data_IF_934900496755
#
_entry.id   IF_934900496755
#
_cell.length_a   1.000
_cell.length_b   1.000
_cell.length_c   1.000
_cell.angle_alpha   90.00
_cell.angle_beta   90.00
_cell.angle_gamma   90.00
#
_symmetry.space_group_name_H-M   'P 1'
#
loop_
_entity.id
_entity.type
_entity.pdbx_description
1 polymer ?
#
# COMPACT_ATOMS: atom_id res chain seq x y z
N UNK A 1 -10.33 16.75 26.53
CA UNK A 1 -11.35 16.69 26.54
C UNK A 1 -11.71 15.85 25.44
N UNK A 2 -13.54 14.85 26.07
CA UNK A 2 -13.85 13.90 25.09
C UNK A 2 -15.09 14.57 24.58
N UNK A 3 -15.07 14.74 23.67
CA UNK A 3 -16.67 14.94 22.95
C UNK A 3 -16.80 13.43 22.10
N UNK A 4 -18.13 13.08 22.59
CA UNK A 4 -18.44 12.41 21.40
C UNK A 4 -19.44 12.29 20.66
N UNK A 5 -18.40 12.38 19.08
CA UNK A 5 -19.03 12.86 17.92
C UNK A 5 -19.69 11.40 17.30
N UNK A 6 -20.49 11.75 16.12
CA UNK A 6 -21.30 10.53 15.46
C UNK A 6 -21.71 11.22 14.41
N UNK A 7 -22.11 10.36 13.27
CA UNK A 7 -22.67 11.52 11.90
C UNK A 7 -24.15 11.92 12.48
N UNK A 8 -24.78 12.09 13.14
CA UNK A 8 -26.25 12.49 13.13
C UNK A 8 -25.77 13.46 14.42
N UNK A 9 -24.58 13.73 15.36
CA UNK A 9 -24.40 14.66 16.23
C UNK A 9 -22.76 14.96 15.77
N UNK A 10 -22.75 15.97 14.85
CA UNK A 10 -21.26 16.61 14.63
C UNK A 10 -21.04 17.22 15.88
N UNK A 11 -19.60 18.01 16.27
CA UNK A 11 -18.78 18.42 17.09
C UNK A 11 -17.94 19.65 16.81
N UNK A 12 -18.40 20.88 17.13
CA UNK A 12 -17.10 21.59 16.42
C UNK A 12 -16.17 21.99 17.84
N UNK A 13 -14.96 22.28 17.31
CA UNK A 13 -14.14 22.36 18.20
C UNK A 13 -13.35 23.34 17.37
N UNK A 14 -13.02 24.48 18.08
CA UNK A 14 -12.39 25.30 17.80
C UNK A 14 -10.57 25.44 18.22
N UNK A 15 -9.92 25.47 17.45
CA UNK A 15 -8.37 24.45 17.59
C UNK A 15 -7.68 26.53 16.86
N UNK A 16 -6.38 25.85 17.56
CA UNK A 16 -5.64 26.58 17.62
C UNK A 16 -4.79 26.83 15.82
N UNK A 17 -4.09 27.50 15.65
CA UNK A 17 -3.05 28.05 14.18
C UNK A 17 -2.46 26.66 13.58
N UNK A 18 -2.03 25.82 14.36
CA UNK A 18 -1.28 24.67 14.01
C UNK A 18 -2.06 23.22 14.52
N UNK A 19 -2.57 22.60 13.72
CA UNK A 19 -3.08 21.13 13.72
C UNK A 19 -2.77 20.01 13.94
N UNK A 20 -2.48 18.91 14.49
CA UNK A 20 -2.05 17.72 14.80
C UNK A 20 -3.27 16.75 14.59
N UNK A 21 -3.49 15.88 13.48
CA UNK A 21 -4.26 14.84 14.14
C UNK A 21 -3.44 13.86 13.76
N UNK A 22 -3.36 12.82 14.79
CA UNK A 22 -2.40 11.68 15.26
C UNK A 22 -3.34 10.16 15.93
N UNK A 23 -2.49 9.19 15.69
CA UNK A 23 -3.10 7.86 16.25
C UNK A 23 -2.24 7.06 16.96
N UNK A 24 -2.91 7.19 18.18
CA UNK A 24 -1.71 6.36 19.04
C UNK A 24 -2.21 5.29 19.25
N UNK A 25 -1.34 4.17 18.86
CA UNK A 25 -1.23 2.86 18.52
C UNK A 25 -0.33 2.09 19.94
N UNK A 26 -0.81 0.95 20.36
CA UNK A 26 0.14 0.01 20.83
C UNK A 26 -0.27 -1.42 20.81
N UNK A 27 1.12 -2.41 20.77
CA UNK A 27 0.56 -3.75 20.97
C UNK A 27 0.48 -4.74 21.87
N UNK A 28 0.25 -5.45 22.17
CA UNK A 28 -0.31 -6.29 23.40
C UNK A 28 0.96 -7.40 23.67
N UNK A 29 1.65 -7.53 22.35
CA UNK A 29 3.40 -8.12 22.63
C UNK A 29 3.97 -7.41 22.38
N UNK A 30 5.30 -7.01 22.88
CA UNK A 30 6.63 -6.70 22.65
C UNK A 30 7.14 -6.78 21.04
N UNK A 31 7.77 -6.35 20.19
CA UNK A 31 8.33 -6.54 19.13
C UNK A 31 7.26 -6.69 17.76
N UNK A 32 6.17 -6.48 18.28
CA UNK A 32 5.15 -6.82 17.13
C UNK A 32 5.03 -5.06 16.81
N UNK A 33 4.82 -4.93 15.40
CA UNK A 33 5.10 -3.42 14.43
C UNK A 33 3.37 -3.16 15.11
N UNK A 34 3.24 -2.04 14.83
CA UNK A 34 1.38 -1.19 14.68
C UNK A 34 1.66 -0.90 13.51
N UNK A 35 -0.07 -1.16 13.08
CA UNK A 35 -0.47 -0.46 12.16
C UNK A 35 -1.88 0.18 12.41
N UNK A 36 -1.57 1.77 11.44
CA UNK A 36 -2.68 2.71 11.71
C UNK A 36 -3.06 3.43 10.47
N UNK A 37 -4.17 3.41 10.19
CA UNK A 37 -4.60 4.15 8.93
C UNK A 37 -5.75 5.31 8.83
N UNK A 38 -5.24 6.12 8.48
CA UNK A 38 -6.31 7.60 8.26
C UNK A 38 -6.96 7.33 7.07
N UNK A 39 -8.39 6.84 7.06
CA UNK A 39 -9.34 6.95 5.88
C UNK A 39 -10.22 8.56 6.34
N UNK A 40 -10.41 8.99 5.02
CA UNK A 40 -11.74 9.75 4.76
C UNK A 40 -11.27 11.05 5.27
N UNK A 41 -9.99 11.54 4.89
CA UNK A 41 -9.57 13.06 6.44
C UNK A 41 -9.57 13.66 4.95
N UNK A 42 -10.05 15.05 4.89
CA UNK A 42 -10.86 16.15 3.89
C UNK A 42 -10.53 17.44 4.86
N UNK A 43 -9.56 18.37 4.18
CA UNK A 43 -9.41 19.71 5.04
C UNK A 43 -10.45 20.63 4.13
N UNK A 44 -10.83 21.79 4.70
CA UNK A 44 -11.56 22.54 3.59
C UNK A 44 -10.85 24.19 4.39
N UNK A 45 -10.60 25.33 3.30
CA UNK A 45 -10.35 26.77 3.67
C UNK A 45 -8.72 26.33 4.10
N UNK A 46 -7.95 27.23 4.82
CA UNK A 46 -6.57 27.86 4.87
C UNK A 46 -5.95 26.88 5.41
N UNK A 47 -5.97 25.39 4.93
CA UNK A 47 -5.01 24.38 5.51
C UNK A 47 -3.77 24.34 4.62
N UNK A 48 -2.38 24.56 4.68
CA UNK A 48 -1.48 24.53 4.05
C UNK A 48 -0.38 24.08 4.55
N UNK A 49 0.39 23.55 3.27
CA UNK A 49 1.04 22.11 3.81
C UNK A 49 1.36 21.25 3.32
N UNK A 50 2.30 19.94 2.87
CA UNK A 50 2.16 18.67 2.84
C UNK A 50 1.86 17.87 3.78
N UNK A 51 0.73 16.99 3.51
CA UNK A 51 0.41 15.62 4.61
C UNK A 51 2.16 14.80 4.98
N UNK A 52 2.28 15.43 6.41
CA UNK A 52 3.19 14.65 6.85
C UNK A 52 3.25 13.36 7.83
N UNK A 53 3.39 12.16 7.28
CA UNK A 53 3.29 11.33 8.27
C UNK A 53 4.78 10.74 8.90
N UNK A 54 4.52 10.82 10.48
CA UNK A 54 5.95 11.13 11.48
C UNK A 54 5.45 10.11 12.35
N UNK A 55 6.41 9.22 12.72
CA UNK A 55 6.21 8.37 13.59
C UNK A 55 6.24 8.89 15.30
N UNK A 56 5.54 9.31 16.21
CA UNK A 56 6.14 9.87 17.22
C UNK A 56 6.06 8.91 18.46
N UNK A 57 7.32 8.68 19.38
CA UNK A 57 7.34 7.17 20.60
C UNK A 57 8.16 6.35 19.92
N UNK A 58 8.29 5.34 20.55
CA UNK A 58 9.33 4.46 20.63
C UNK A 58 9.22 3.72 19.00
N UNK A 59 10.67 3.75 18.61
CA UNK A 59 11.08 2.95 17.34
C UNK A 59 10.11 1.86 17.09
N UNK A 60 9.21 1.77 16.15
CA UNK A 60 8.56 0.17 15.96
C UNK A 60 9.79 -0.65 15.32
N UNK A 61 9.36 -1.91 15.54
CA UNK A 61 10.41 -3.41 14.76
C UNK A 61 10.56 -3.05 13.46
N UNK A 62 12.25 -3.07 13.19
CA UNK A 62 12.72 -2.76 11.98
C UNK A 62 11.89 -3.97 10.88
N UNK A 63 10.78 -3.28 9.84
CA UNK A 63 10.47 -3.99 8.64
C UNK A 63 10.67 -3.58 7.95
N UNK A 64 10.23 -4.08 6.44
CA UNK A 64 10.48 -3.34 5.23
C UNK A 64 10.57 -2.32 5.01
N UNK A 65 11.11 -1.93 4.18
CA UNK A 65 11.31 -0.13 3.72
C UNK A 65 10.35 0.08 2.18
N UNK A 66 9.25 1.19 2.43
CA UNK A 66 8.76 1.08 0.98
C UNK A 66 9.60 1.39 -0.05
N UNK A 67 9.30 0.59 -1.30
CA UNK A 67 9.93 0.34 -2.69
C UNK A 67 9.21 0.30 -3.69
N UNK A 68 9.35 0.10 -5.33
CA UNK A 68 8.86 -0.11 -5.95
C UNK A 68 8.79 -1.21 -5.91
N UNK A 69 7.07 -1.97 -6.23
CA UNK A 69 6.80 -3.38 -5.87
C UNK A 69 5.43 -3.48 -7.48
N UNK A 70 6.19 -4.51 -8.44
CA UNK A 70 5.88 -4.61 -9.38
C UNK A 70 5.21 -6.14 -10.46
N UNK A 71 5.14 -6.50 -10.91
CA UNK A 71 4.25 -7.67 -11.82
C UNK A 71 4.85 -7.41 -13.22
N UNK A 72 5.50 -8.15 -13.76
CA UNK A 72 5.66 -8.37 -15.44
C UNK A 72 5.41 -9.37 -16.05
N UNK A 73 4.41 -9.46 -16.67
CA UNK A 73 3.77 -10.45 -17.19
C UNK A 73 4.15 -10.73 -18.99
N UNK A 74 4.71 -11.89 -19.71
CA UNK A 74 5.11 -11.94 -20.98
C UNK A 74 3.75 -13.11 -21.62
N UNK A 75 3.68 -12.73 -22.68
CA UNK A 75 3.46 -13.87 -23.53
C UNK A 75 3.85 -14.24 -24.30
N UNK A 76 3.49 -15.83 -25.53
CA UNK A 76 4.73 -16.35 -25.94
C UNK A 76 4.75 -15.79 -27.26
N UNK A 77 4.25 -14.68 -27.57
CA UNK A 77 4.92 -13.66 -29.12
C UNK A 77 5.94 -12.66 -28.52
N UNK A 78 6.30 -12.49 -26.72
CA UNK A 78 7.27 -11.67 -26.45
C UNK A 78 6.69 -10.37 -25.79
N UNK A 79 5.81 -10.23 -26.17
CA UNK A 79 4.78 -8.87 -25.67
C UNK A 79 4.92 -8.75 -24.04
N UNK A 80 4.94 -7.78 -23.24
CA UNK A 80 5.07 -7.22 -21.39
C UNK A 80 4.40 -6.07 -21.63
N UNK A 81 3.84 -6.63 -20.23
CA UNK A 81 2.98 -5.54 -19.27
C UNK A 81 3.98 -5.60 -18.09
N UNK A 82 4.43 -4.27 -17.77
CA UNK A 82 4.79 -3.93 -16.42
C UNK A 82 3.66 -3.07 -15.48
N UNK A 83 3.41 -3.92 -14.48
CA UNK A 83 2.27 -3.56 -13.72
C UNK A 83 2.57 -3.14 -12.45
N UNK A 84 2.97 -1.71 -11.98
CA UNK A 84 3.46 -1.32 -10.63
C UNK A 84 1.88 -1.38 -8.98
N UNK A 85 2.44 -1.90 -8.23
CA UNK A 85 1.12 -2.16 -7.43
C UNK A 85 1.04 -0.43 -6.85
N UNK A 86 -0.33 -0.34 -6.82
CA UNK A 86 -0.80 1.10 -7.11
C UNK A 86 -0.89 1.27 -5.06
N UNK A 87 -0.51 1.39 -4.47
CA UNK A 87 -0.09 1.41 -2.70
C UNK A 87 1.39 1.33 -2.79
N UNK A 88 1.70 2.35 -2.51
CA UNK A 88 3.17 2.36 -2.15
C UNK A 88 3.97 1.69 -0.92
N UNK A 89 2.84 1.44 -0.08
CA UNK A 89 3.30 0.96 1.26
C UNK A 89 2.90 -0.46 1.23
N UNK A 90 2.64 -1.36 0.05
CA UNK A 90 2.42 -2.57 -0.21
C UNK A 90 3.84 -3.57 0.53
N UNK A 91 4.66 -3.27 0.44
CA UNK A 91 5.73 -3.91 1.40
C UNK A 91 6.02 -3.84 2.56
N UNK A 92 5.18 -2.49 3.08
CA UNK A 92 5.80 -2.25 4.75
C UNK A 92 4.43 -3.16 5.45
N UNK A 93 3.48 -3.60 4.66
CA UNK A 93 1.88 -4.13 5.63
C UNK A 93 2.34 -5.66 5.96
N UNK A 94 1.99 -5.62 6.79
CA UNK A 94 2.06 -6.84 7.77
C UNK A 94 0.51 -7.93 7.60
N UNK A 95 -0.70 -7.47 7.40
CA UNK A 95 -1.38 -8.04 6.20
C UNK A 95 -1.61 -8.62 5.17
N UNK A 96 -1.72 -9.17 5.09
CA UNK A 96 -2.24 -10.35 3.50
C UNK A 96 -3.20 -9.40 2.88
N UNK A 97 -2.43 -8.84 1.41
CA UNK A 97 -3.45 -7.97 0.72
C UNK A 97 -3.49 -8.61 -0.58
N UNK A 98 -4.58 -8.55 -1.38
CA UNK A 98 -4.95 -8.88 -2.13
C UNK A 98 -4.46 -8.04 -3.45
N UNK A 99 -3.79 -8.22 -4.80
CA UNK A 99 -3.73 -7.45 -5.58
C UNK A 99 -3.95 -8.44 -6.69
N UNK A 100 -5.56 -7.57 -6.93
CA UNK A 100 -6.15 -7.35 -8.44
C UNK A 100 -5.46 -7.03 -9.48
N UNK A 101 -5.18 -7.34 -10.67
CA UNK A 101 -4.65 -7.35 -11.68
C UNK A 101 -5.61 -7.26 -13.30
N UNK A 102 -6.57 -6.12 -13.16
CA UNK A 102 -7.21 -6.37 -14.86
C UNK A 102 -6.70 -6.86 -15.79
N UNK A 103 -7.46 -8.07 -16.17
CA UNK A 103 -6.92 -8.85 -17.88
C UNK A 103 -7.08 -7.87 -19.06
N UNK A 104 -7.69 -7.05 -18.76
CA UNK A 104 -7.90 -5.72 -19.64
C UNK A 104 -6.99 -4.60 -19.62
N UNK A 105 -6.22 -4.50 -18.45
CA UNK A 105 -5.14 -3.45 -18.44
C UNK A 105 -3.81 -4.11 -19.30
N UNK A 106 -3.62 -5.75 -18.63
CA UNK A 106 -2.71 -6.11 -19.55
C UNK A 106 -2.79 -6.34 -21.36
N UNK A 107 -4.07 -6.47 -22.12
CA UNK A 107 -4.38 -6.21 -22.99
C UNK A 107 -4.32 -4.83 -23.72
N UNK A 108 -4.63 -4.41 -23.06
CA UNK A 108 -4.54 -2.37 -23.27
C UNK A 108 -2.34 -1.95 -23.79
N UNK A 109 -1.53 -3.20 -22.88
CA UNK A 109 -0.46 -3.17 -23.28
C UNK A 109 0.15 -4.09 -24.25
N UNK A 110 -1.11 -4.60 -25.01
CA UNK A 110 -0.47 -5.51 -26.05
C UNK A 110 -0.47 -7.34 -25.44
N UNK A 111 -0.64 -7.44 -24.43
CA UNK A 111 0.03 -8.64 -23.48
C UNK A 111 -1.38 -9.69 -24.48
N UNK A 112 -0.88 -10.80 -25.13
CA UNK A 112 -2.08 -11.73 -25.21
C UNK A 112 -2.22 -12.73 -23.73
N UNK A 113 -3.37 -12.19 -23.59
CA UNK A 113 -3.95 -13.41 -22.06
C UNK A 113 -4.07 -14.71 -22.39
N UNK A 114 -4.10 -15.33 -23.40
CA UNK A 114 -4.34 -16.64 -23.54
C UNK A 114 -3.35 -17.07 -23.81
N UNK A 115 -2.53 -17.02 -23.95
CA UNK A 115 -0.53 -17.39 -24.12
C UNK A 115 0.23 -16.83 -23.58
N UNK A 116 0.19 -16.28 -21.84
CA UNK A 116 0.76 -16.19 -20.62
C UNK A 116 1.89 -17.66 -20.75
N UNK A 117 3.28 -16.72 -20.83
CA UNK A 117 4.68 -17.97 -20.58
C UNK A 117 5.02 -17.53 -19.31
N UNK A 118 5.30 -16.38 -18.65
CA UNK A 118 6.12 -15.72 -17.53
C UNK A 118 5.46 -14.84 -17.08
N UNK A 119 5.39 -14.76 -15.67
CA UNK A 119 5.20 -13.64 -14.59
C UNK A 119 6.54 -13.46 -13.67
N UNK A 120 6.95 -12.50 -14.15
CA UNK A 120 8.29 -12.33 -12.75
C UNK A 120 7.85 -10.90 -12.05
N UNK A 121 7.63 -11.02 -10.59
CA UNK A 121 7.63 -10.20 -9.24
C UNK A 121 8.98 -9.99 -8.62
N UNK A 122 9.13 -8.50 -8.89
CA UNK A 122 9.93 -7.43 -8.47
C UNK A 122 9.60 -6.11 -7.70
N UNK A 123 10.78 -5.81 -7.05
CA UNK A 123 10.73 -5.05 -5.84
C UNK A 123 11.80 -4.21 -6.23
N UNK A 124 12.06 -2.76 -6.00
CA UNK A 124 13.03 -1.55 -6.85
C UNK A 124 13.24 -1.81 -8.44
N UNK A 125 14.11 -0.54 -8.17
CA UNK A 125 14.17 -0.30 -9.73
C UNK A 125 14.50 -1.67 -10.95
N UNK A 126 13.46 -1.86 -11.75
CA UNK A 126 13.86 -2.58 -12.63
C UNK A 126 14.71 -2.73 -13.87
N UNK A 127 15.62 -1.56 -14.02
CA UNK A 127 16.18 -1.40 -14.77
C UNK A 127 17.84 -0.92 -13.91
N UNK A 128 17.72 -0.73 -12.69
CA UNK A 128 18.97 -0.99 -12.05
C UNK A 128 18.82 -1.92 -10.74
N UNK A 129 18.69 -3.17 -10.93
CA UNK A 129 18.05 -4.46 -9.95
C UNK A 129 19.88 -3.93 -8.81
N UNK A 130 19.35 -3.62 -7.88
CA UNK A 130 20.22 -3.64 -6.38
C UNK A 130 20.35 -4.88 -6.12
N UNK A 131 21.37 -5.85 -5.69
CA UNK A 131 21.42 -6.64 -4.62
C UNK A 131 21.61 -6.29 -3.19
N UNK A 132 21.57 -7.14 -2.28
CA UNK A 132 21.81 -6.67 -0.74
C UNK A 132 20.99 -5.83 0.03
N UNK A 133 19.36 -5.36 -0.54
CA UNK A 133 18.31 -4.88 0.12
C UNK A 133 18.02 -5.72 0.97
N UNK A 134 17.72 -5.93 2.66
CA UNK A 134 17.40 -6.48 3.34
C UNK A 134 15.71 -6.31 3.56
N UNK A 135 14.85 -7.52 3.38
CA UNK A 135 13.39 -7.56 3.03
C UNK A 135 13.22 -8.90 3.18
N UNK A 136 11.80 -9.46 3.74
CA UNK A 136 11.08 -10.38 3.32
C UNK A 136 9.70 -10.53 3.21
N UNK A 137 9.56 -10.72 2.02
CA UNK A 137 8.37 -10.67 1.61
C UNK A 137 7.27 -12.56 0.90
N UNK A 138 6.44 -12.22 1.53
CA UNK A 138 5.37 -14.01 1.69
C UNK A 138 4.57 -13.72 0.53
N UNK A 139 4.47 -14.34 -1.04
CA UNK A 139 3.75 -13.99 -1.95
C UNK A 139 2.86 -15.79 -2.09
N UNK A 140 1.47 -15.67 -2.03
CA UNK A 140 0.98 -16.82 -1.77
C UNK A 140 -0.45 -16.61 -3.26
N UNK A 141 -1.48 -17.83 -3.06
CA UNK A 141 -2.21 -17.57 -3.96
C UNK A 141 -2.43 -16.89 -5.71
N UNK A 142 -1.15 -16.94 -6.13
CA UNK A 142 -1.09 -16.96 -7.44
C UNK A 142 -2.22 -17.65 -8.30
N UNK A 143 -3.59 -16.84 -8.83
CA UNK A 143 -4.50 -17.58 -9.99
C UNK A 143 -4.58 -16.32 -10.28
N UNK A 144 -5.61 -16.88 -11.59
CA UNK A 144 -6.06 -16.27 -12.79
C UNK A 144 -7.59 -17.24 -12.67
N UNK A 145 -8.35 -15.69 -13.26
CA UNK A 145 -9.65 -15.80 -13.20
C UNK A 145 -10.87 -14.78 -12.81
N UNK A 146 -12.05 -14.74 -13.15
CA UNK A 146 -12.80 -14.05 -12.37
C UNK A 146 -12.26 -13.93 -10.74
N UNK A 147 -12.65 -13.28 -10.37
CA UNK A 147 -12.96 -12.74 -8.35
C UNK A 147 -13.69 -13.31 -8.09
N UNK A 148 -13.69 -14.65 -7.44
CA UNK A 148 -14.52 -15.38 -6.22
C UNK A 148 -14.67 -14.52 -5.60
N UNK A 149 -16.20 -14.32 -5.33
CA UNK A 149 -16.59 -13.63 -4.15
C UNK A 149 -16.16 -13.71 -2.93
N UNK A 150 -14.94 -13.18 -2.41
CA UNK A 150 -14.07 -13.00 -0.77
C UNK A 150 -15.35 -12.66 0.14
#
# INVERSE_FOLDING_TARGET
MVCSASPWNPQTLTLGADVYIGLAVTSHVAGVATQAEFSNIATTGNVTGDWKSVSLGVDQPTGNLPDAFYVTIEDSSGHRANVPHPDPYALTTGAWTAWNIALSDLRSAGVKTDSITKIAIGIGDKDKPASGAAGLVYIDDIRYGHPGSQ
#
